data_IF_159630873096
#
_entry.id   IF_159630873096
#
_cell.length_a   1.000
_cell.length_b   1.000
_cell.length_c   1.000
_cell.angle_alpha   90.00
_cell.angle_beta   90.00
_cell.angle_gamma   90.00
#
_symmetry.space_group_name_H-M   'P 1'
#
loop_
_entity.id
_entity.type
_entity.pdbx_description
1 polymer ?
#
# COMPACT_ATOMS: atom_id res chain seq x y z
N UNK A 1 -26.66 -7.59 -10.60
CA UNK A 1 -26.33 -6.69 -10.36
C UNK A 1 -24.64 -6.36 -10.48
N UNK A 2 -24.89 -5.69 -11.13
CA UNK A 2 -23.36 -4.92 -11.88
C UNK A 2 -22.83 -3.72 -11.08
N UNK A 3 -22.00 -3.74 -9.89
CA UNK A 3 -21.65 -2.49 -9.56
C UNK A 3 -20.48 -1.87 -10.32
N UNK A 4 -20.81 -0.95 -11.15
CA UNK A 4 -19.59 -0.17 -11.59
C UNK A 4 -18.55 0.21 -10.97
N UNK A 5 -17.51 -0.22 -10.62
CA UNK A 5 -16.51 -0.23 -10.07
C UNK A 5 -15.81 1.05 -10.29
N UNK A 6 -16.63 2.46 -9.50
CA UNK A 6 -16.16 4.17 -10.00
C UNK A 6 -14.43 3.75 -8.62
N UNK A 7 -13.15 3.17 -9.42
CA UNK A 7 -12.37 3.78 -9.27
C UNK A 7 -11.80 5.46 -8.84
N UNK A 8 -12.99 6.29 -9.47
CA UNK A 8 -12.41 7.56 -9.41
C UNK A 8 -12.50 8.34 -7.96
N UNK A 9 -13.23 7.16 -7.07
CA UNK A 9 -13.62 7.32 -5.01
C UNK A 9 -12.55 7.75 -5.01
N UNK A 10 -11.04 7.09 -4.75
CA UNK A 10 -10.17 7.39 -4.68
C UNK A 10 -9.26 8.23 -4.90
N UNK A 11 -8.70 9.11 -4.31
CA UNK A 11 -7.61 10.32 -4.73
C UNK A 11 -6.44 9.65 -5.22
N UNK A 12 -5.53 10.60 -5.84
CA UNK A 12 -4.23 10.11 -6.51
C UNK A 12 -3.48 9.47 -5.01
N UNK A 13 -2.24 8.86 -5.78
CA UNK A 13 -1.08 8.65 -4.82
C UNK A 13 -0.66 9.85 -4.25
N UNK A 14 -0.22 9.97 -3.25
CA UNK A 14 1.20 10.90 -2.70
C UNK A 14 2.12 10.95 -3.54
N UNK A 15 2.90 12.18 -3.44
CA UNK A 15 4.39 12.33 -4.10
C UNK A 15 4.89 10.96 -3.50
N UNK A 16 5.77 10.27 -4.27
CA UNK A 16 6.78 9.30 -3.52
C UNK A 16 7.59 10.27 -2.69
N UNK A 17 7.86 9.30 -1.44
CA UNK A 17 8.24 9.82 -0.54
C UNK A 17 8.80 8.81 0.61
N UNK A 18 10.09 8.73 1.72
CA UNK A 18 10.27 8.38 2.42
C UNK A 18 9.48 8.53 4.09
N UNK A 19 8.78 9.95 3.86
CA UNK A 19 7.84 10.34 4.95
C UNK A 19 6.42 9.43 4.77
N UNK A 20 6.28 8.65 5.58
CA UNK A 20 5.36 7.45 5.75
C UNK A 20 5.65 7.30 7.11
N UNK A 21 3.86 6.63 7.39
CA UNK A 21 3.58 5.81 8.81
C UNK A 21 3.89 4.47 8.80
N UNK A 22 4.47 3.80 9.32
CA UNK A 22 5.03 2.85 10.57
C UNK A 22 3.50 2.40 10.87
N UNK A 23 2.56 1.02 11.03
CA UNK A 23 2.04 0.42 11.63
C UNK A 23 1.91 -0.91 11.71
N UNK A 24 1.69 -2.04 12.89
CA UNK A 24 1.72 -3.32 12.78
C UNK A 24 1.75 -3.87 14.13
N UNK A 25 1.62 -4.94 13.81
CA UNK A 25 2.65 -6.05 15.40
C UNK A 25 3.67 -7.06 14.67
N UNK A 26 4.07 -7.35 15.58
CA UNK A 26 4.52 -8.65 15.31
C UNK A 26 4.62 -9.48 14.59
N UNK A 27 3.28 -9.62 13.87
CA UNK A 27 2.15 -10.43 12.84
C UNK A 27 2.63 -10.05 11.70
N UNK A 28 2.63 -8.90 11.65
CA UNK A 28 2.41 -7.85 10.15
C UNK A 28 2.75 -6.43 10.39
N UNK A 29 3.14 -5.78 8.85
CA UNK A 29 3.76 -4.56 9.30
C UNK A 29 3.10 -3.96 7.76
N UNK A 30 2.67 -2.65 7.88
CA UNK A 30 2.59 -1.84 6.17
C UNK A 30 2.83 -0.01 6.64
N UNK A 31 2.45 0.12 5.76
CA UNK A 31 3.28 1.96 5.43
C UNK A 31 2.05 2.34 4.71
N UNK A 32 1.77 3.41 5.41
CA UNK A 32 1.16 4.39 5.48
C UNK A 32 1.41 6.02 4.93
N UNK A 33 1.02 6.00 3.70
CA UNK A 33 1.66 7.61 2.55
C UNK A 33 0.65 8.86 3.31
N UNK A 34 1.17 10.12 3.28
CA UNK A 34 0.65 11.01 3.96
C UNK A 34 -0.71 11.42 3.65
N UNK A 35 -1.81 10.91 2.56
CA UNK A 35 -3.05 10.94 2.07
C UNK A 35 -4.00 9.69 3.11
N UNK A 36 -3.37 8.70 4.02
CA UNK A 36 -3.74 7.46 4.73
C UNK A 36 -3.79 6.09 4.37
N UNK A 37 -3.08 6.53 2.90
CA UNK A 37 -3.25 4.89 2.40
C UNK A 37 -2.53 3.83 2.73
N UNK A 38 -2.50 2.81 2.63
CA UNK A 38 -1.73 1.10 2.93
C UNK A 38 -1.40 1.07 1.33
N UNK A 39 0.03 1.73 1.16
CA UNK A 39 0.92 1.23 0.01
C UNK A 39 1.75 0.10 -0.22
N UNK A 40 2.24 -0.63 1.42
CA UNK A 40 2.56 -1.57 1.31
C UNK A 40 2.10 -2.60 2.57
N UNK A 41 1.94 -3.57 2.64
CA UNK A 41 1.96 -4.59 3.60
C UNK A 41 2.01 -6.01 3.51
N UNK A 42 2.68 -6.11 4.66
CA UNK A 42 3.26 -7.97 4.30
C UNK A 42 1.90 -8.79 5.43
N UNK A 43 1.09 -9.32 4.74
CA UNK A 43 -0.04 -9.91 4.96
C UNK A 43 -0.01 -11.75 5.14
N UNK A 44 -0.16 -12.60 5.72
CA UNK A 44 -0.75 -12.57 7.38
C UNK A 44 0.62 -12.09 8.55
N UNK A 45 1.74 -12.57 7.53
CA UNK A 45 3.05 -12.96 7.93
C UNK A 45 3.61 -11.94 8.01
N UNK A 46 4.63 -11.28 8.75
CA UNK A 46 6.14 -10.14 8.54
C UNK A 46 6.97 -10.64 7.64
N UNK A 47 7.01 -11.37 7.18
CA UNK A 47 8.93 -11.87 6.33
C UNK A 47 7.72 -12.39 5.03
N UNK A 48 6.07 -12.24 4.90
CA UNK A 48 5.70 -12.98 3.72
C UNK A 48 5.60 -11.58 2.47
N UNK A 49 5.13 -12.23 1.34
CA UNK A 49 5.06 -11.44 0.10
C UNK A 49 4.18 -10.45 0.76
N UNK A 50 3.94 -8.95 -0.11
CA UNK A 50 3.24 -8.17 0.33
C UNK A 50 1.83 -7.94 -0.55
N UNK A 51 1.13 -8.01 0.23
CA UNK A 51 -0.69 -7.58 -0.36
C UNK A 51 -0.26 -6.73 -1.15
N UNK A 52 -0.12 -5.32 -1.11
CA UNK A 52 0.07 -4.28 -1.40
C UNK A 52 1.76 -3.70 -1.74
N UNK A 53 2.12 -3.62 -2.85
CA UNK A 53 3.52 -3.40 -3.81
C UNK A 53 3.51 -2.52 -3.89
N UNK A 54 2.47 -1.44 -3.85
CA UNK A 54 2.97 -0.02 -4.52
C UNK A 54 4.44 0.93 -4.59
N UNK A 55 4.93 0.55 -3.95
CA UNK A 55 6.29 0.93 -3.48
C UNK A 55 7.75 0.30 -4.65
N UNK A 56 7.38 -0.44 -5.04
CA UNK A 56 8.54 -1.15 -6.24
C UNK A 56 7.42 -1.08 -7.84
N UNK A 57 8.21 -0.27 -8.69
CA UNK A 57 7.96 -0.59 -9.69
C UNK A 57 8.75 -1.47 -10.07
N UNK A 58 8.04 -2.46 -11.02
CA UNK A 58 9.27 -3.53 -12.23
C UNK A 58 10.36 -2.98 -12.86
N UNK A 59 11.49 -2.94 -11.98
CA UNK A 59 12.29 -2.35 -13.07
C UNK A 59 12.53 -2.42 -14.47
N UNK A 60 12.51 -1.59 -14.67
CA UNK A 60 13.38 -1.26 -16.34
C UNK A 60 14.42 -2.19 -16.29
N UNK A 61 14.58 -3.25 -17.11
CA UNK A 61 15.48 -4.24 -16.92
C UNK A 61 16.41 -3.97 -18.68
#
# INVERSE_FOLDING_TARGET
>A
MTVASDTSRFAPPAEPSLAMGVIGNCAFSALIDARGRIVWCCLPRFDGDPVFNALLAPGQA
#
